data_IF_836434549520
#
_entry.id   IF_836434549520
#
_cell.length_a   1.000
_cell.length_b   1.000
_cell.length_c   1.000
_cell.angle_alpha   90.00
_cell.angle_beta   90.00
_cell.angle_gamma   90.00
#
_symmetry.space_group_name_H-M   'P 1'
#
loop_
_entity.id
_entity.type
_entity.pdbx_description
1 polymer ?
#
# COMPACT_ATOMS: atom_id res chain seq x y z
N UNK A 1 -45.45 -21.65 -24.96
CA UNK A 1 -44.82 -22.66 -23.95
C UNK A 1 -43.47 -21.42 -24.32
N UNK A 2 -43.11 -20.03 -23.34
CA UNK A 2 -42.31 -19.32 -23.29
C UNK A 2 -40.84 -19.92 -22.92
N UNK A 3 -39.61 -20.43 -23.61
CA UNK A 3 -38.61 -20.57 -22.94
C UNK A 3 -37.65 -19.17 -21.97
N UNK A 4 -37.58 -19.14 -21.18
CA UNK A 4 -37.04 -18.30 -20.74
C UNK A 4 -35.54 -18.57 -20.84
N UNK A 5 -34.34 -17.97 -21.78
CA UNK A 5 -33.04 -18.25 -21.97
C UNK A 5 -32.38 -17.72 -20.58
N UNK A 6 -32.03 -18.56 -19.80
CA UNK A 6 -31.35 -18.08 -18.47
C UNK A 6 -30.06 -17.37 -19.11
N UNK A 7 -29.48 -15.98 -19.25
CA UNK A 7 -28.43 -15.33 -19.37
C UNK A 7 -27.33 -16.17 -18.33
N UNK A 8 -26.24 -16.47 -18.50
CA UNK A 8 -25.38 -17.17 -17.40
C UNK A 8 -24.65 -16.14 -17.10
N UNK A 9 -24.60 -15.17 -16.68
CA UNK A 9 -23.57 -14.31 -16.64
C UNK A 9 -21.84 -14.42 -16.88
N UNK A 10 -21.28 -14.53 -17.32
CA UNK A 10 -19.83 -14.76 -18.07
C UNK A 10 -18.77 -13.70 -16.72
N UNK A 11 -18.97 -13.60 -15.82
CA UNK A 11 -18.22 -12.96 -14.80
C UNK A 11 -16.93 -13.77 -14.07
N UNK A 12 -17.20 -15.03 -14.25
CA UNK A 12 -16.17 -16.06 -13.90
C UNK A 12 -14.18 -15.96 -14.53
N UNK A 13 -14.81 -15.99 -15.92
CA UNK A 13 -13.34 -15.72 -17.07
C UNK A 13 -12.40 -13.94 -16.32
N UNK A 14 -13.43 -13.21 -16.10
CA UNK A 14 -12.62 -12.41 -15.88
C UNK A 14 -11.95 -12.10 -14.12
N UNK A 15 -12.70 -12.68 -13.84
CA UNK A 15 -11.76 -12.93 -11.91
C UNK A 15 -10.67 -14.05 -12.18
N UNK A 16 -10.44 -14.88 -12.97
CA UNK A 16 -9.52 -15.58 -13.51
C UNK A 16 -8.62 -15.16 -14.43
N UNK A 17 -8.69 -14.60 -15.03
CA UNK A 17 -7.94 -13.47 -15.81
C UNK A 17 -6.79 -12.53 -14.64
N UNK A 18 -7.65 -11.48 -14.01
CA UNK A 18 -7.24 -11.09 -13.02
C UNK A 18 -6.50 -11.38 -12.18
N UNK A 19 -6.46 -12.71 -11.32
CA UNK A 19 -5.85 -13.29 -10.88
C UNK A 19 -4.54 -14.09 -11.40
N UNK A 20 -5.04 -14.58 -12.39
CA UNK A 20 -3.49 -14.90 -13.15
C UNK A 20 -2.60 -13.54 -13.37
N UNK A 21 -3.02 -12.41 -14.09
CA UNK A 21 -2.15 -11.09 -13.98
C UNK A 21 -1.44 -10.81 -13.00
N UNK A 22 -2.22 -10.87 -11.66
CA UNK A 22 -1.82 -10.01 -10.53
C UNK A 22 -0.76 -11.23 -10.20
N UNK A 23 -0.92 -12.49 -10.15
CA UNK A 23 -0.01 -13.75 -10.28
C UNK A 23 1.49 -13.54 -10.86
N UNK A 24 1.29 -13.04 -12.21
CA UNK A 24 2.50 -13.63 -12.87
C UNK A 24 3.45 -12.21 -11.91
N UNK A 25 2.39 -10.79 -11.80
CA UNK A 25 3.40 -9.48 -11.26
C UNK A 25 4.23 -9.86 -9.76
N UNK A 26 3.21 -10.82 -9.21
CA UNK A 26 4.29 -11.47 -7.63
C UNK A 26 5.35 -12.44 -8.65
N UNK A 27 5.30 -12.97 -8.95
CA UNK A 27 6.36 -14.31 -9.65
C UNK A 27 7.21 -13.21 -10.03
N UNK A 28 7.15 -12.27 -11.23
CA UNK A 28 7.96 -11.39 -12.05
C UNK A 28 8.70 -10.81 -10.89
N UNK A 29 8.14 -10.52 -9.81
CA UNK A 29 8.86 -9.49 -9.30
C UNK A 29 9.72 -10.63 -7.91
N UNK A 30 9.00 -11.41 -7.87
CA UNK A 30 9.90 -12.60 -7.22
C UNK A 30 10.97 -13.02 -7.64
N UNK A 31 11.30 -13.52 -8.53
CA UNK A 31 12.11 -14.04 -9.28
C UNK A 31 13.21 -12.60 -9.79
N UNK A 32 13.09 -11.31 -9.80
CA UNK A 32 13.80 -10.15 -10.31
C UNK A 32 14.61 -10.14 -8.55
N UNK A 33 13.73 -10.59 -7.54
CA UNK A 33 14.37 -10.20 -6.58
C UNK A 33 15.44 -11.60 -5.82
N UNK A 34 15.35 -12.80 -6.00
CA UNK A 34 16.03 -14.27 -6.41
C UNK A 34 17.54 -14.07 -7.33
N UNK A 35 17.08 -12.94 -8.16
CA UNK A 35 18.00 -12.95 -9.25
C UNK A 35 17.72 -14.08 -10.38
N UNK A 36 16.82 -14.69 -10.17
CA UNK A 36 16.43 -15.94 -11.63
C UNK A 36 15.30 -15.23 -12.58
N UNK A 37 15.06 -13.68 -12.42
CA UNK A 37 14.69 -13.40 -13.39
C UNK A 37 14.84 -11.73 -13.86
N UNK A 38 14.20 -10.82 -14.47
CA UNK A 38 14.66 -9.85 -15.16
C UNK A 38 14.66 -8.91 -14.08
N UNK A 39 15.72 -7.82 -14.12
CA UNK A 39 16.39 -7.15 -12.95
C UNK A 39 15.27 -6.32 -12.90
N UNK A 40 14.34 -5.67 -14.29
CA UNK A 40 13.06 -4.75 -14.54
C UNK A 40 11.66 -5.00 -13.96
N UNK A 41 12.24 -6.27 -12.87
CA UNK A 41 10.51 -6.50 -12.47
C UNK A 41 10.50 -6.36 -10.90
N UNK A 42 12.04 -5.71 -10.74
CA UNK A 42 12.23 -4.57 -9.68
C UNK A 42 11.01 -3.64 -9.23
N UNK A 43 10.82 -3.09 -10.74
CA UNK A 43 10.39 -1.80 -11.14
C UNK A 43 8.46 -1.59 -11.12
N UNK A 44 8.34 -3.03 -10.52
CA UNK A 44 6.85 -3.45 -10.53
C UNK A 44 6.69 -2.80 -8.93
N UNK A 45 7.75 -2.83 -7.83
CA UNK A 45 7.89 -1.74 -6.76
C UNK A 45 6.85 -0.46 -7.13
N UNK A 46 5.48 -0.28 -6.46
CA UNK A 46 5.40 0.86 -6.70
C UNK A 46 5.29 1.75 -5.95
N UNK A 47 5.92 2.99 -6.30
CA UNK A 47 7.03 4.21 -5.91
C UNK A 47 8.50 3.71 -6.36
N UNK A 48 8.63 2.79 -7.04
CA UNK A 48 10.07 2.63 -7.43
C UNK A 48 10.82 1.96 -6.59
N UNK A 49 11.80 0.91 -6.79
CA UNK A 49 13.12 0.93 -6.45
C UNK A 49 14.22 2.01 -5.71
N UNK A 50 13.97 2.45 -4.49
CA UNK A 50 14.77 3.29 -3.76
C UNK A 50 15.88 2.62 -3.91
N UNK A 51 17.49 3.11 -4.03
CA UNK A 51 18.68 2.90 -4.31
C UNK A 51 19.39 2.28 -3.19
N UNK A 52 18.62 2.36 -2.07
CA UNK A 52 18.52 1.86 -0.69
C UNK A 52 17.94 0.05 -0.55
N UNK A 53 17.28 0.07 -1.87
CA UNK A 53 17.00 -1.36 -1.91
C UNK A 53 17.53 -2.59 -2.02
N UNK A 54 19.05 -2.14 -1.70
CA UNK A 54 20.39 -3.31 -1.93
C UNK A 54 20.19 -4.50 -1.16
N UNK A 55 19.89 -5.48 -1.89
CA UNK A 55 19.84 -6.73 -1.68
C UNK A 55 19.14 -7.70 -0.58
N UNK A 56 18.63 -7.62 -0.25
CA UNK A 56 17.81 -8.80 0.45
C UNK A 56 17.87 -9.88 -0.99
N UNK A 57 19.09 -10.32 -1.61
CA UNK A 57 19.23 -11.96 -2.05
C UNK A 57 18.39 -12.77 -1.54
N UNK A 58 16.97 -12.84 -2.12
CA UNK A 58 16.33 -13.96 -1.79
C UNK A 58 17.36 -15.39 -2.48
N UNK A 59 17.45 -16.65 -1.85
CA UNK A 59 17.87 -17.69 -1.96
C UNK A 59 16.69 -18.57 -3.23
N UNK A 60 15.87 -18.49 -2.46
CA UNK A 60 14.47 -19.52 -2.70
C UNK A 60 13.18 -18.43 -2.46
N UNK A 61 12.31 -18.74 -3.00
CA UNK A 61 10.61 -18.23 -2.91
C UNK A 61 9.99 -19.16 -2.73
N UNK A 62 8.57 -19.64 -2.16
CA UNK A 62 7.53 -20.00 -2.97
C UNK A 62 6.17 -19.37 -1.93
N UNK A 63 4.93 -19.46 -2.91
CA UNK A 63 3.69 -18.84 -2.43
C UNK A 63 3.13 -20.29 -1.41
N UNK A 64 2.97 -19.69 -0.14
CA UNK A 64 2.36 -20.83 0.67
C UNK A 64 1.17 -20.89 0.74
N UNK A 65 -0.01 -18.91 0.65
CA UNK A 65 -0.94 -19.21 0.63
C UNK A 65 -1.65 -18.23 -0.27
N UNK A 66 -2.94 -17.94 -0.31
CA UNK A 66 -3.06 -16.62 -1.24
C UNK A 66 -4.52 -16.62 -0.59
N UNK A 67 -4.81 -15.15 0.53
CA UNK A 67 -5.86 -14.48 1.26
C UNK A 67 -6.86 -14.23 -0.05
N UNK A 68 -8.29 -14.14 0.55
CA UNK A 68 -9.26 -13.36 -0.16
C UNK A 68 -9.09 -12.07 -0.91
N UNK A 69 -9.43 -11.84 -1.90
CA UNK A 69 -8.70 -10.57 -3.16
C UNK A 69 -10.24 -9.70 -2.24
N UNK A 70 -9.13 -8.84 -2.53
CA UNK A 70 -10.00 -7.25 -1.65
C UNK A 70 -10.23 -6.47 -2.90
N UNK A 71 -11.62 -5.80 -2.95
CA UNK A 71 -12.05 -5.03 -4.28
C UNK A 71 -13.06 -3.84 -3.13
N UNK A 72 -12.58 -2.67 -3.87
CA UNK A 72 -13.74 -1.73 -3.83
C UNK A 72 -13.78 -0.37 -4.51
N UNK A 73 -15.17 0.04 -5.07
CA UNK A 73 -15.00 1.27 -5.52
C UNK A 73 -15.49 2.48 -4.24
N UNK A 74 -14.86 3.77 -5.06
CA UNK A 74 -15.49 4.20 -4.32
C UNK A 74 -15.34 5.74 -4.84
N UNK A 75 -15.82 6.80 -4.39
CA UNK A 75 -15.86 8.31 -4.88
C UNK A 75 -14.45 9.10 -4.36
N UNK A 76 -13.80 9.41 -5.31
CA UNK A 76 -12.67 10.05 -5.40
C UNK A 76 -12.50 11.61 -5.01
N UNK A 77 -13.64 12.36 -5.01
CA UNK A 77 -14.15 13.49 -3.82
C UNK A 77 -13.72 13.72 -2.66
N UNK A 78 -14.74 12.41 -1.86
CA UNK A 78 -14.41 11.86 -1.08
C UNK A 78 -13.42 11.36 -0.07
N UNK A 79 -12.88 10.45 -0.96
CA UNK A 79 -11.51 9.84 -0.54
C UNK A 79 -10.20 10.89 -0.80
N UNK A 80 -10.04 11.47 -1.32
CA UNK A 80 -9.33 12.77 -1.17
C UNK A 80 -9.35 13.91 -0.22
N UNK A 81 -10.63 14.17 -0.10
CA UNK A 81 -11.44 15.01 1.24
C UNK A 81 -10.70 14.51 1.98
N UNK A 82 -11.02 13.25 2.55
CA UNK A 82 -10.65 12.61 3.87
C UNK A 82 -9.19 12.22 4.05
N UNK A 83 -8.36 12.16 2.80
CA UNK A 83 -6.45 11.65 3.02
C UNK A 83 -6.08 12.96 3.07
N UNK A 84 -6.60 14.05 3.25
CA UNK A 84 -6.70 15.59 2.89
C UNK A 84 -6.82 16.20 4.04
N UNK A 85 -7.38 15.68 4.82
CA UNK A 85 -7.72 15.90 6.64
C UNK A 85 -6.67 14.85 7.73
N UNK A 86 -6.43 13.84 7.16
CA UNK A 86 -5.50 12.79 7.40
C UNK A 86 -4.20 13.58 7.08
N UNK A 87 -3.46 14.11 5.76
CA UNK A 87 -2.96 14.68 5.48
C UNK A 87 -2.23 15.80 6.76
N UNK A 88 -3.00 17.24 7.01
CA UNK A 88 -2.91 17.82 7.33
C UNK A 88 -3.05 17.61 9.01
N UNK A 89 -3.44 16.61 9.62
CA UNK A 89 -3.51 15.86 11.03
C UNK A 89 -2.39 15.69 11.22
N UNK A 90 -1.63 14.54 10.12
CA UNK A 90 -0.50 13.55 10.34
C UNK A 90 0.93 14.43 9.99
N UNK A 91 1.00 15.53 9.25
CA UNK A 91 2.09 16.49 9.75
C UNK A 91 2.28 17.27 10.87
N UNK A 92 1.03 17.83 11.36
CA UNK A 92 1.24 18.80 12.45
C UNK A 92 1.92 17.35 13.33
N UNK A 93 1.14 16.43 13.58
CA UNK A 93 1.84 15.33 14.66
C UNK A 93 3.16 15.35 14.30
N UNK A 94 3.47 14.70 13.12
CA UNK A 94 5.21 14.94 13.00
C UNK A 94 6.05 15.92 13.40
N UNK A 95 5.74 17.11 12.91
CA UNK A 95 6.16 18.41 13.11
C UNK A 95 6.46 18.77 14.45
N UNK A 96 5.72 18.69 15.48
CA UNK A 96 5.15 18.31 17.21
C UNK A 96 6.51 17.31 17.68
N UNK A 97 6.14 16.19 17.23
CA UNK A 97 7.06 15.06 17.59
C UNK A 97 8.53 15.13 17.08
N UNK A 98 8.94 16.08 15.85
CA UNK A 98 10.35 16.12 15.81
C UNK A 98 10.68 17.54 16.57
N UNK A 99 9.67 17.93 17.47
CA UNK A 99 10.46 18.83 18.71
C UNK A 99 10.84 20.53 17.91
N UNK A 100 10.67 20.34 16.91
CA UNK A 100 11.48 21.85 16.14
C UNK A 100 10.49 22.67 16.13
N UNK A 101 10.49 23.38 17.41
CA UNK A 101 10.20 24.88 17.63
C UNK A 101 11.69 26.02 16.92
N UNK A 102 11.63 26.49 16.39
CA UNK A 102 12.58 27.72 15.99
C UNK A 102 12.04 28.78 17.14
N UNK A 103 13.10 28.89 18.29
CA UNK A 103 12.85 30.20 18.93
C UNK A 103 14.16 31.26 18.70
N UNK A 104 14.16 31.75 17.90
CA UNK A 104 14.74 32.84 17.18
C UNK A 104 15.75 32.15 16.28
N UNK A 105 17.01 32.17 16.52
CA UNK A 105 17.88 31.67 15.67
C UNK A 105 18.38 30.50 16.13
N UNK A 106 17.60 29.75 17.25
CA UNK A 106 18.63 28.51 17.83
C UNK A 106 17.46 27.18 17.63
N UNK A 107 17.64 26.37 17.44
CA UNK A 107 17.14 25.02 17.24
C UNK A 107 17.00 24.35 18.83
N UNK A 108 15.20 24.55 19.59
CA UNK A 108 15.33 23.82 20.81
C UNK A 108 14.83 22.38 20.70
N UNK A 109 15.56 21.17 20.19
CA UNK A 109 14.35 20.00 20.14
C UNK A 109 14.32 19.76 21.94
N UNK A 110 12.39 19.05 22.06
CA UNK A 110 12.32 18.71 23.24
C UNK A 110 12.31 17.29 23.03
N UNK A 111 12.27 16.65 23.99
CA UNK A 111 12.16 15.03 24.14
C UNK A 111 10.96 15.03 23.89
N UNK A 112 9.91 14.45 23.11
CA UNK A 112 8.31 14.27 23.36
C UNK A 112 8.21 12.93 24.43
N UNK A 113 7.96 12.48 25.18
CA UNK A 113 7.31 11.40 26.12
C UNK A 113 6.18 10.93 25.88
N UNK A 114 5.96 9.28 25.73
CA UNK A 114 4.75 8.68 24.99
C UNK A 114 3.32 8.82 25.26
N UNK A 115 3.39 9.73 26.49
CA UNK A 115 1.82 10.10 26.54
C UNK A 115 1.49 11.43 25.81
N UNK A 116 2.65 12.14 25.64
CA UNK A 116 2.36 13.66 25.16
C UNK A 116 2.34 12.98 23.17
N UNK A 117 3.08 12.01 22.94
CA UNK A 117 2.88 11.78 21.49
C UNK A 117 2.15 10.83 21.26
N UNK A 118 0.98 10.26 22.26
CA UNK A 118 -0.07 9.87 22.04
C UNK A 118 -1.18 10.68 21.74
N UNK A 119 -0.97 12.17 22.77
CA UNK A 119 -1.99 12.76 22.21
C UNK A 119 -1.59 13.42 21.44
N UNK A 120 -0.29 13.81 20.62
CA UNK A 120 -0.08 14.46 19.01
C UNK A 120 -0.85 13.71 17.99
N UNK A 121 -0.75 12.34 18.50
CA UNK A 121 -1.04 11.52 17.03
C UNK A 121 -2.52 10.81 17.37
N UNK A 122 -3.41 11.37 18.81
CA UNK A 122 -4.80 10.80 18.58
C UNK A 122 -6.00 11.77 17.20
N UNK A 123 -5.46 12.97 16.56
CA UNK A 123 -6.17 13.34 15.94
C UNK A 123 -5.78 12.74 14.53
N UNK A 124 -4.60 12.18 13.87
CA UNK A 124 -4.44 11.39 12.76
C UNK A 124 -4.54 10.06 12.93
N UNK A 125 -5.14 9.47 14.22
CA UNK A 125 -5.97 7.97 14.39
C UNK A 125 -7.26 7.69 14.28
N UNK A 126 -7.85 9.42 14.91
CA UNK A 126 -9.34 9.34 14.54
C UNK A 126 -9.45 9.62 12.66
N UNK A 127 -8.45 10.57 12.19
CA UNK A 127 -9.14 10.79 10.61
C UNK A 127 -9.03 9.12 9.98
N UNK A 128 -7.34 8.92 10.42
CA UNK A 128 -7.13 7.47 10.18
C UNK A 128 -8.16 6.60 10.10
N UNK A 129 -9.20 5.97 11.07
CA UNK A 129 -10.64 5.35 11.66
C UNK A 129 -11.40 5.97 10.43
N UNK A 130 -11.77 7.53 10.60
CA UNK A 130 -12.91 8.06 9.53
C UNK A 130 -12.30 7.29 8.25
N UNK A 131 -11.24 7.30 7.38
CA UNK A 131 -10.95 7.23 6.11
C UNK A 131 -11.13 5.74 5.83
N UNK A 132 -10.72 5.03 6.94
CA UNK A 132 -10.59 2.96 6.98
C UNK A 132 -12.22 2.81 7.20
N UNK A 133 -12.91 3.50 7.34
CA UNK A 133 -14.87 3.37 7.46
C UNK A 133 -15.00 3.22 6.04
N UNK A 134 -15.03 4.34 5.34
CA UNK A 134 -15.77 4.51 4.09
C UNK A 134 -14.73 4.14 2.91
N UNK A 135 -13.64 3.87 2.99
CA UNK A 135 -12.35 3.55 2.23
C UNK A 135 -11.04 2.30 2.71
N UNK A 136 -12.23 0.91 3.31
CA UNK A 136 -11.53 0.54 3.66
C UNK A 136 -10.00 -0.27 3.33
N UNK A 137 -10.77 -0.53 1.91
CA UNK A 137 -9.72 -1.48 0.72
C UNK A 137 -8.70 -0.06 0.22
N UNK A 138 -8.99 0.89 0.21
CA UNK A 138 -7.60 2.14 -0.33
C UNK A 138 -7.15 2.23 0.93
N UNK A 139 -7.69 2.25 2.08
CA UNK A 139 -7.03 2.57 3.22
C UNK A 139 -6.30 1.31 3.65
N UNK A 140 -6.60 0.18 3.66
CA UNK A 140 -5.35 -0.55 3.53
C UNK A 140 -4.67 -0.79 2.54
N UNK A 141 -4.49 -0.38 1.46
CA UNK A 141 -3.49 0.68 0.27
C UNK A 141 -2.62 1.65 0.71
N UNK A 142 -3.10 2.44 1.34
CA UNK A 142 -2.78 3.44 1.80
C UNK A 142 -2.03 3.07 2.88
N UNK A 143 -2.42 2.23 3.53
CA UNK A 143 -1.64 1.56 4.69
C UNK A 143 -2.11 3.23 6.25
N UNK A 144 -3.28 3.27 6.21
CA UNK A 144 -3.87 4.12 7.31
C UNK A 144 -4.67 3.28 8.10
N UNK A 145 -3.93 2.88 9.50
CA UNK A 145 -4.59 1.72 10.27
C UNK A 145 -3.35 1.71 11.13
N UNK A 146 -3.57 0.37 12.41
CA UNK A 146 -3.45 0.33 13.25
C UNK A 146 -1.87 0.18 13.70
N UNK A 147 -0.87 0.30 12.96
CA UNK A 147 0.49 0.23 12.86
C UNK A 147 1.04 1.35 12.49
N UNK A 148 0.88 2.20 11.48
CA UNK A 148 0.98 3.21 10.38
C UNK A 148 -0.24 4.08 10.51
N UNK A 149 -0.67 5.26 11.67
CA UNK A 149 -1.64 5.97 10.76
C UNK A 149 -1.37 7.03 9.47
N UNK A 150 0.09 7.21 9.86
CA UNK A 150 0.06 8.25 8.31
C UNK A 150 1.42 7.92 7.98
N UNK A 151 2.01 8.00 6.67
CA UNK A 151 3.54 8.62 6.52
C UNK A 151 3.72 8.87 5.28
N UNK A 152 4.35 10.41 5.26
CA UNK A 152 4.24 10.89 3.95
C UNK A 152 4.90 10.59 3.43
N UNK A 153 5.99 9.44 3.01
CA UNK A 153 6.07 8.94 1.40
C UNK A 153 5.68 7.83 1.08
N UNK A 154 4.77 7.33 1.50
CA UNK A 154 3.40 6.35 0.82
C UNK A 154 3.04 6.37 0.18
N UNK A 155 3.62 5.76 -1.99
CA UNK A 155 3.52 5.81 -2.95
C UNK A 155 2.30 5.93 -3.29
N UNK A 156 1.19 5.16 -2.79
CA UNK A 156 -0.39 5.46 -2.79
C UNK A 156 -0.75 7.13 -2.78
N UNK A 157 0.20 7.53 -1.88
CA UNK A 157 -0.64 9.05 -1.73
C UNK A 157 -0.37 9.69 -3.27
N UNK A 158 0.75 9.83 -3.78
CA UNK A 158 1.19 9.93 -5.15
C UNK A 158 -0.09 9.70 -5.89
N UNK A 159 -0.28 7.99 -5.90
CA UNK A 159 -1.10 7.98 -7.17
C UNK A 159 -2.52 8.51 -6.84
N UNK A 160 -2.90 8.78 -5.65
CA UNK A 160 -4.74 9.96 -5.51
C UNK A 160 -4.55 10.59 -5.77
N UNK A 161 -3.47 11.52 -5.34
CA UNK A 161 -3.05 12.72 -5.75
C UNK A 161 -3.25 13.09 -7.16
N UNK A 162 -2.46 11.59 -8.34
CA UNK A 162 -2.76 11.85 -9.67
C UNK A 162 -4.09 11.71 -10.14
N UNK A 163 -4.36 10.91 -9.75
CA UNK A 163 -6.33 10.48 -9.78
C UNK A 163 -6.87 11.96 -10.17
N UNK A 164 -6.51 12.69 -9.05
CA UNK A 164 -7.88 14.06 -9.34
C UNK A 164 -9.06 13.37 -7.96
N UNK A 165 -9.66 14.37 -8.33
CA UNK A 165 -10.96 14.33 -7.51
C UNK A 165 -12.12 14.13 -8.12
N UNK A 166 -12.59 13.61 -8.86
CA UNK A 166 -13.52 13.93 -10.15
C UNK A 166 -14.34 12.16 -10.68
N UNK A 167 -15.13 11.67 -10.70
CA UNK A 167 -15.94 10.04 -10.28
C UNK A 167 -15.22 9.12 -9.66
N UNK A 168 -15.09 8.36 -9.83
CA UNK A 168 -14.88 7.06 -8.91
C UNK A 168 -13.65 6.41 -9.02
N UNK A 169 -13.29 5.77 -7.79
CA UNK A 169 -11.86 5.13 -8.12
C UNK A 169 -12.25 3.38 -8.58
N UNK A 170 -11.35 2.28 -8.27
CA UNK A 170 -11.68 1.00 -8.33
C UNK A 170 -9.82 0.60 -7.68
N UNK A 171 -10.35 0.31 -6.27
CA UNK A 171 -8.79 -0.49 -5.97
C UNK A 171 -9.32 -1.98 -6.28
N UNK A 172 -8.25 -2.66 -6.34
CA UNK A 172 -8.15 -4.11 -6.20
C UNK A 172 -6.71 -4.76 -5.91
N UNK A 173 -6.79 -5.63 -4.37
CA UNK A 173 -5.51 -6.47 -3.56
C UNK A 173 -5.77 -7.63 -3.59
N UNK A 174 -4.85 -8.40 -4.19
CA UNK A 174 -4.08 -9.26 -4.25
C UNK A 174 -3.41 -9.63 -3.01
N UNK A 175 -3.40 -10.55 -2.19
CA UNK A 175 -2.68 -11.07 -1.33
C UNK A 175 -2.00 -12.41 -0.87
N UNK A 176 -0.68 -12.32 -0.64
CA UNK A 176 -0.37 -13.95 -0.63
C UNK A 176 0.62 -13.67 0.57
N UNK A 177 1.02 -15.02 1.50
CA UNK A 177 1.87 -15.38 2.15
C UNK A 177 3.33 -15.62 1.09
N UNK A 178 4.07 -15.61 1.34
CA UNK A 178 4.92 -16.07 0.84
C UNK A 178 6.16 -16.39 1.60
N UNK A 179 6.72 -17.47 1.73
CA UNK A 179 8.08 -18.23 2.26
C UNK A 179 9.17 -17.85 1.75
N UNK A 180 10.24 -17.43 1.83
CA UNK A 180 11.78 -17.21 1.28
C UNK A 180 12.47 -17.57 2.55
N UNK A 181 13.97 -18.21 1.77
CA UNK A 181 14.90 -18.36 2.64
C UNK A 181 16.13 -17.26 2.20
N UNK A 182 16.27 -16.88 3.51
CA UNK A 182 17.23 -15.26 3.67
C UNK A 182 18.83 -15.65 4.20
N UNK A 183 19.83 -14.51 3.53
CA UNK A 183 21.34 -14.72 4.10
C UNK A 183 21.67 -15.50 4.44
N UNK A 184 22.89 -15.47 4.35
CA UNK A 184 24.37 -16.52 4.65
C UNK A 184 23.56 -17.92 6.02
N UNK A 185 22.87 -17.82 6.68
CA UNK A 185 22.32 -18.42 7.72
C UNK A 185 20.82 -19.48 7.10
N UNK A 186 20.54 -19.41 5.85
CA UNK A 186 19.46 -20.22 5.50
C UNK A 186 17.90 -19.56 6.35
N UNK A 187 17.92 -18.77 6.73
CA UNK A 187 16.54 -18.19 7.51
C UNK A 187 15.36 -18.73 6.59
N UNK A 188 14.25 -19.11 6.95
CA UNK A 188 13.05 -19.11 6.57
C UNK A 188 12.17 -18.20 7.28
N UNK A 189 11.83 -17.21 6.50
CA UNK A 189 10.88 -16.33 7.02
C UNK A 189 9.72 -16.49 6.08
N UNK A 190 8.36 -16.41 6.70
CA UNK A 190 7.20 -16.21 5.82
C UNK A 190 6.89 -14.53 6.01
N UNK A 191 6.32 -13.97 5.23
CA UNK A 191 6.17 -12.23 4.60
C UNK A 191 5.07 -12.31 3.73
N UNK A 192 3.92 -10.87 3.57
CA UNK A 192 3.10 -11.05 3.08
C UNK A 192 3.36 -10.04 1.84
N UNK A 193 3.04 -10.71 0.42
CA UNK A 193 3.19 -10.30 -0.47
C UNK A 193 1.92 -9.66 -1.32
N UNK A 194 1.91 -8.22 -1.43
CA UNK A 194 0.50 -7.34 -1.97
C UNK A 194 0.80 -7.07 -3.41
N UNK A 195 -0.37 -7.55 -4.01
CA UNK A 195 0.04 -6.74 -5.93
C UNK A 195 -1.52 -5.82 -5.97
N UNK A 196 -1.60 -5.24 -6.56
CA UNK A 196 -2.29 -3.86 -6.38
C UNK A 196 -2.92 -3.19 -7.60
N UNK A 197 -4.06 -2.90 -8.08
CA UNK A 197 -4.32 -2.27 -9.44
C UNK A 197 -5.49 -1.52 -8.86
N UNK A 198 -5.05 -0.21 -8.99
CA UNK A 198 -5.80 1.10 -8.48
C UNK A 198 -6.22 1.57 -10.69
N UNK A 199 -7.21 2.00 -10.03
CA UNK A 199 -7.78 2.91 -11.55
C UNK A 199 -8.87 4.12 -11.26
N UNK A 200 -8.86 4.70 -11.82
CA UNK A 200 -9.48 5.94 -12.25
C UNK A 200 -9.95 6.02 -13.22
N UNK A 201 -10.65 7.47 -13.95
CA UNK A 201 -11.10 7.97 -15.20
C UNK A 201 -9.66 8.08 -15.44
N UNK A 202 -8.63 8.92 -14.80
CA UNK A 202 -7.54 9.57 -15.01
C UNK A 202 -5.98 8.42 -15.18
N UNK A 203 -6.36 7.60 -14.50
CA UNK A 203 -4.98 6.59 -14.02
C UNK A 203 -5.43 5.19 -14.48
N UNK A 204 -4.64 4.16 -14.59
CA UNK A 204 -4.60 2.63 -14.42
C UNK A 204 -3.00 2.69 -14.01
N UNK A 205 -2.88 2.14 -12.53
CA UNK A 205 -1.42 1.84 -12.75
C UNK A 205 -0.87 0.47 -13.21
N UNK A 206 -1.54 -0.23 -13.37
CA UNK A 206 -1.90 -1.73 -14.27
C UNK A 206 -1.38 -2.45 -12.68
N UNK A 207 -1.08 -3.41 -12.54
CA UNK A 207 -0.78 -4.63 -11.39
C UNK A 207 0.68 -4.21 -11.14
N UNK A 208 0.65 -3.68 -9.88
CA UNK A 208 1.82 -3.02 -9.21
C UNK A 208 2.09 -3.83 -7.90
N UNK A 209 3.24 -4.08 -7.02
CA UNK A 209 4.08 -4.75 -6.05
C UNK A 209 3.17 -3.25 -4.98
N UNK A 210 2.41 -3.22 -3.85
CA UNK A 210 2.74 -2.63 -2.70
C UNK A 210 3.71 -3.15 -1.94
N UNK A 211 4.69 -2.42 -1.70
CA UNK A 211 5.89 -2.47 -0.86
C UNK A 211 5.46 -3.25 0.39
N UNK A 212 6.76 -3.90 1.45
CA UNK A 212 6.50 -4.10 3.10
C UNK A 212 6.63 -2.68 3.46
N UNK A 213 5.97 -3.19 4.97
CA UNK A 213 6.17 -2.30 6.38
C UNK A 213 7.52 -2.01 6.85
N UNK A 214 8.56 -2.74 6.22
CA UNK A 214 9.79 -1.61 6.96
C UNK A 214 10.05 -0.64 5.96
N UNK A 215 9.36 0.96 6.05
CA UNK A 215 9.84 1.48 5.22
C UNK A 215 10.47 2.39 6.35
N UNK A 216 11.88 1.84 6.63
CA UNK A 216 12.87 2.66 7.19
C UNK A 216 13.36 3.29 5.72
N UNK A 217 13.41 4.76 5.95
CA UNK A 217 14.08 5.06 5.21
C UNK A 217 15.22 6.41 5.92
N UNK A 218 15.47 4.88 6.86
CA UNK A 218 17.06 5.27 7.07
C UNK A 218 18.34 4.44 6.56
#
# INVERSE_FOLDING_TARGET
MLMAAAVVCCALPALAQDDADAKKVAETYLNALSGTGDEAGKDLLLGGVTMNAQLFILENWKIKSKDPVRKEEGDLAHAVQLMSALDKSGRTALTKLMGVESVGDDLKMTEVGPDEAAKLLAPTKERAAEFAKYHAVLSYALRVGKEVYWHPKNPMRAVLSKAGTKGKYSVEVHRWTITTVEGPSKQVRDWPLRVIRFKSQNIDTGWKILPASDWNAE
#
